data_IF_209690494131
#
_entry.id   IF_209690494131
#
_cell.length_a   1.000
_cell.length_b   1.000
_cell.length_c   1.000
_cell.angle_alpha   90.00
_cell.angle_beta   90.00
_cell.angle_gamma   90.00
#
_symmetry.space_group_name_H-M   'P 1'
#
loop_
_entity.id
_entity.type
_entity.pdbx_description
1 polymer ?
#
# COMPACT_ATOMS: atom_id res chain seq x y z
N UNK A 1 -11.90 -3.95 -8.65
CA UNK A 1 -11.13 -3.57 -7.94
C UNK A 1 -9.74 -5.09 -8.05
N UNK A 2 -8.77 -4.67 -8.61
CA UNK A 2 -7.58 -5.81 -8.75
C UNK A 2 -7.03 -5.78 -7.34
N UNK A 3 -6.90 -7.47 -6.78
CA UNK A 3 -6.43 -7.93 -5.45
C UNK A 3 -5.17 -7.74 -5.85
N UNK A 4 -4.08 -7.07 -4.77
CA UNK A 4 -2.93 -6.99 -4.30
C UNK A 4 -1.94 -8.58 -4.81
N UNK A 5 -2.34 -9.62 -4.53
CA UNK A 5 -1.77 -10.90 -4.32
C UNK A 5 -2.15 -11.46 -6.19
N UNK A 6 -3.11 -10.27 -6.45
CA UNK A 6 -3.10 -10.89 -8.19
C UNK A 6 -1.92 -9.43 -9.37
N UNK A 7 -1.83 -9.36 -8.65
CA UNK A 7 -0.43 -8.28 -9.25
C UNK A 7 0.76 -9.24 -9.27
N UNK A 8 1.70 -8.73 -10.82
CA UNK A 8 2.77 -9.17 -10.88
C UNK A 8 3.85 -8.63 -9.99
N UNK A 9 4.70 -9.57 -9.56
CA UNK A 9 5.45 -9.51 -8.52
C UNK A 9 6.71 -7.76 -9.41
N UNK A 10 6.13 -7.20 -10.43
CA UNK A 10 7.07 -6.01 -10.92
C UNK A 10 6.01 -5.10 -10.90
N UNK A 11 4.95 -5.44 -11.17
CA UNK A 11 3.65 -4.10 -10.70
C UNK A 11 3.62 -4.08 -9.51
N UNK A 12 3.60 -4.51 -8.45
CA UNK A 12 4.09 -4.53 -6.90
C UNK A 12 5.55 -3.95 -6.57
N UNK A 13 6.22 -3.94 -7.23
CA UNK A 13 7.11 -3.31 -6.82
C UNK A 13 7.28 -1.88 -7.45
N UNK A 14 6.83 -1.89 -8.95
CA UNK A 14 6.68 -0.30 -9.12
C UNK A 14 5.59 0.35 -8.04
N UNK A 15 4.55 -0.28 -7.63
CA UNK A 15 3.72 0.29 -7.16
C UNK A 15 3.98 0.71 -6.07
N UNK A 16 5.10 0.13 -5.25
CA UNK A 16 5.44 0.40 -3.54
C UNK A 16 6.55 1.74 -4.27
N UNK A 17 7.25 1.72 -5.27
CA UNK A 17 8.22 2.47 -5.80
C UNK A 17 7.75 3.71 -5.64
N UNK A 18 6.57 3.96 -6.40
CA UNK A 18 6.15 4.98 -7.27
C UNK A 18 5.20 5.53 -5.19
N UNK A 19 4.52 4.45 -4.75
CA UNK A 19 4.63 4.83 -3.26
C UNK A 19 5.42 5.81 -2.55
N UNK A 20 6.41 5.15 -2.45
CA UNK A 20 7.95 5.75 -1.97
C UNK A 20 8.28 7.53 -2.25
N UNK A 21 8.01 7.67 -3.65
CA UNK A 21 7.86 9.10 -3.90
C UNK A 21 6.84 9.86 -3.84
N UNK A 22 5.79 9.08 -3.47
CA UNK A 22 4.10 9.83 -2.72
C UNK A 22 4.49 9.87 -1.54
N UNK A 23 5.31 9.60 -0.97
CA UNK A 23 5.50 9.46 0.74
C UNK A 23 6.58 10.57 1.21
N UNK A 24 7.61 11.05 0.01
CA UNK A 24 8.75 12.18 -0.18
C UNK A 24 8.01 13.12 -0.30
N UNK A 25 6.85 13.83 -0.97
CA UNK A 25 5.95 14.65 -1.00
C UNK A 25 4.91 14.74 0.08
N UNK A 26 4.83 13.66 0.76
CA UNK A 26 3.81 14.05 2.09
C UNK A 26 4.87 14.53 3.57
N UNK A 27 3.64 15.04 4.53
CA UNK A 27 4.34 15.29 5.99
C UNK A 27 4.80 13.90 6.61
N UNK A 28 5.81 13.95 7.30
CA UNK A 28 6.56 12.60 7.97
C UNK A 28 5.37 12.19 8.58
N UNK A 29 4.75 10.95 8.37
CA UNK A 29 3.93 10.04 9.27
C UNK A 29 4.88 9.50 10.43
N UNK A 30 3.77 10.38 11.84
CA UNK A 30 4.30 9.17 12.80
C UNK A 30 4.06 8.05 13.22
N UNK A 31 3.41 7.23 12.49
CA UNK A 31 3.15 5.89 12.93
C UNK A 31 3.17 4.97 11.62
N UNK A 32 3.28 3.44 11.76
CA UNK A 32 3.33 3.00 10.91
C UNK A 32 1.97 2.77 10.04
N UNK A 33 0.79 2.86 11.12
CA UNK A 33 -0.32 2.44 10.83
C UNK A 33 -0.84 3.04 9.41
N UNK A 34 -0.69 4.80 10.02
CA UNK A 34 -0.84 5.78 9.16
C UNK A 34 -0.82 5.55 7.58
N UNK A 35 0.92 5.01 7.32
CA UNK A 35 1.47 4.84 6.26
C UNK A 35 0.81 3.77 5.27
N UNK A 36 0.66 2.61 6.42
CA UNK A 36 -0.58 1.17 5.53
C UNK A 36 -1.53 1.78 5.35
N UNK A 37 -2.59 2.91 6.24
CA UNK A 37 -3.46 3.67 5.62
C UNK A 37 -3.40 4.42 4.54
N UNK A 38 -2.40 4.93 4.38
CA UNK A 38 -1.95 6.20 2.77
C UNK A 38 -2.08 5.62 1.81
N UNK A 39 -1.15 4.06 2.11
CA UNK A 39 -0.58 3.07 0.99
C UNK A 39 -2.13 2.02 0.60
N UNK A 40 -2.98 1.71 1.38
CA UNK A 40 -4.48 0.91 0.99
C UNK A 40 -5.45 2.02 0.58
N UNK A 41 -5.45 3.73 1.08
CA UNK A 41 -6.49 4.67 0.24
C UNK A 41 -5.81 4.83 -1.01
N UNK A 42 -4.32 4.99 -1.47
CA UNK A 42 -3.25 5.45 -2.43
C UNK A 42 -4.02 4.39 -3.57
N UNK A 43 -3.94 2.79 -3.41
CA UNK A 43 -4.04 1.78 -4.15
C UNK A 43 -5.84 1.23 -4.42
N UNK A 44 -6.38 1.92 -3.50
CA UNK A 44 -7.77 1.82 -3.51
C UNK A 44 -8.33 2.87 -5.22
N UNK A 45 -7.33 4.34 -4.57
CA UNK A 45 -8.12 4.87 -6.12
C UNK A 45 -6.86 4.60 -7.23
N UNK A 46 -6.39 3.39 -7.22
CA UNK A 46 -6.11 2.91 -8.72
C UNK A 46 -6.96 1.63 -8.61
N UNK A 47 -7.61 1.74 -7.84
CA UNK A 47 -8.37 -0.30 -8.38
C UNK A 47 -8.03 -1.11 -8.04
N UNK A 48 -6.48 -1.20 -6.98
CA UNK A 48 -6.23 -1.73 -6.37
C UNK A 48 -6.45 -2.17 -4.71
N UNK A 49 -6.92 -3.29 -4.34
CA UNK A 49 -7.27 -3.85 -3.21
C UNK A 49 -5.58 -4.31 -2.27
N UNK A 50 -5.28 -3.65 -1.55
CA UNK A 50 -4.61 -4.54 -0.46
C UNK A 50 -5.33 -4.62 0.86
N UNK A 51 -4.51 -6.15 0.85
CA UNK A 51 -5.56 -7.00 2.12
C UNK A 51 -4.94 -5.98 3.15
N UNK A 52 -5.84 -5.75 4.22
CA UNK A 52 -5.40 -5.37 5.64
C UNK A 52 -4.28 -6.21 6.31
N UNK A 53 -2.99 -6.52 6.40
CA UNK A 53 -2.01 -7.27 7.15
C UNK A 53 -2.06 -7.23 8.25
N UNK A 54 -2.63 -6.31 9.28
CA UNK A 54 -2.66 -6.23 10.66
C UNK A 54 -3.50 -7.13 11.15
N UNK A 55 -4.17 -8.48 10.33
CA UNK A 55 -4.87 -9.79 10.77
C UNK A 55 -3.81 -10.97 10.64
N UNK A 56 -2.77 -10.86 10.23
CA UNK A 56 -1.75 -12.17 9.34
C UNK A 56 -0.97 -12.32 10.71
N UNK A 57 -1.22 -12.14 11.99
CA UNK A 57 -0.43 -12.77 12.83
C UNK A 57 -1.42 -13.14 14.15
N UNK A 58 -2.41 -13.91 13.81
CA UNK A 58 -3.61 -14.07 14.75
C UNK A 58 -4.02 -15.77 14.15
N UNK A 59 -2.97 -16.66 13.65
CA UNK A 59 -3.95 -18.04 13.96
C UNK A 59 -3.26 -19.11 14.06
#
# INVERSE_FOLDING_TARGET
MIEWERLDKQEQIKLRDAFGHYLDTLPPTCSLDMKIARFQEWLSQKGIRYPDRIKAESS
#
